data_IF_278495905410
#
_entry.id   IF_278495905410
#
_cell.length_a   1.000
_cell.length_b   1.000
_cell.length_c   1.000
_cell.angle_alpha   90.00
_cell.angle_beta   90.00
_cell.angle_gamma   90.00
#
_symmetry.space_group_name_H-M   'P 1'
#
loop_
_entity.id
_entity.type
_entity.pdbx_description
1 polymer ?
#
# COMPACT_ATOMS: atom_id res chain seq x y z
N UNK A 1 28.80 -19.57 -15.46
CA UNK A 1 28.95 -20.95 -16.26
C UNK A 1 28.11 -22.08 -15.85
N UNK A 2 28.69 -22.03 -14.57
CA UNK A 2 28.65 -23.53 -13.83
C UNK A 2 27.14 -23.31 -13.09
N UNK A 3 26.50 -21.54 -12.83
CA UNK A 3 25.16 -22.03 -11.80
C UNK A 3 24.24 -22.53 -13.62
N UNK A 4 24.42 -21.89 -14.35
CA UNK A 4 23.85 -22.09 -15.62
C UNK A 4 23.87 -23.88 -15.69
N UNK A 5 24.54 -24.52 -15.82
CA UNK A 5 24.92 -25.98 -16.12
C UNK A 5 24.09 -26.69 -14.92
N UNK A 6 24.09 -26.21 -14.01
CA UNK A 6 23.38 -26.42 -12.51
C UNK A 6 21.88 -26.94 -12.83
N UNK A 7 21.61 -25.27 -12.91
CA UNK A 7 19.77 -25.46 -13.29
C UNK A 7 19.64 -25.86 -14.95
N UNK A 8 20.19 -26.03 -15.82
CA UNK A 8 19.97 -27.18 -16.88
C UNK A 8 19.63 -28.79 -16.65
N UNK A 9 21.16 -28.74 -15.33
CA UNK A 9 20.39 -30.35 -15.20
C UNK A 9 19.71 -30.67 -14.08
N UNK A 10 19.19 -29.65 -13.48
CA UNK A 10 17.85 -29.90 -12.71
C UNK A 10 16.51 -29.82 -13.34
N UNK A 11 16.41 -28.91 -14.30
CA UNK A 11 15.20 -28.86 -15.45
C UNK A 11 15.54 -30.12 -16.07
N UNK A 12 16.11 -30.91 -16.70
CA UNK A 12 16.25 -31.88 -17.35
C UNK A 12 15.93 -33.21 -16.50
N UNK A 13 15.59 -33.27 -15.45
CA UNK A 13 15.41 -33.94 -14.40
C UNK A 13 13.35 -33.81 -13.83
N UNK A 14 13.01 -32.69 -14.39
CA UNK A 14 11.79 -32.13 -14.09
C UNK A 14 11.10 -33.16 -14.97
N UNK A 15 9.75 -33.58 -14.52
CA UNK A 15 8.71 -34.46 -15.26
C UNK A 15 8.21 -33.10 -16.26
N UNK A 16 7.91 -33.83 -17.78
CA UNK A 16 7.49 -32.80 -18.90
C UNK A 16 6.11 -33.47 -19.02
N UNK A 17 5.43 -34.34 -18.24
CA UNK A 17 3.96 -34.77 -18.60
C UNK A 17 3.41 -33.61 -18.15
N UNK A 18 2.56 -32.90 -18.72
CA UNK A 18 1.75 -31.83 -18.80
C UNK A 18 1.36 -31.87 -19.86
N UNK A 19 -0.38 -31.56 -19.95
CA UNK A 19 -1.25 -31.64 -21.46
C UNK A 19 -1.20 -30.34 -21.84
N UNK A 20 -0.52 -30.14 -22.76
CA UNK A 20 0.15 -28.70 -23.26
C UNK A 20 -1.20 -28.58 -24.08
N UNK A 21 -1.31 -27.27 -24.11
CA UNK A 21 -2.52 -26.27 -25.10
C UNK A 21 -3.55 -26.95 -24.03
N UNK A 22 -3.50 -27.07 -22.88
CA UNK A 22 -4.84 -27.11 -22.08
C UNK A 22 -4.94 -26.01 -20.71
N UNK A 23 -6.00 -26.00 -19.81
CA UNK A 23 -5.68 -24.99 -18.80
C UNK A 23 -4.46 -25.57 -17.74
N UNK A 24 -3.86 -26.47 -18.32
CA UNK A 24 -2.41 -26.90 -17.64
C UNK A 24 -1.20 -25.63 -17.38
N UNK A 25 -1.38 -25.39 -19.14
CA UNK A 25 -0.89 -24.33 -19.24
C UNK A 25 -0.38 -23.46 -19.06
N UNK A 26 -1.92 -22.83 -18.39
CA UNK A 26 -2.07 -21.60 -17.83
C UNK A 26 -2.14 -21.53 -16.08
N UNK A 27 -1.35 -20.42 -15.56
CA UNK A 27 -1.56 -19.60 -14.58
C UNK A 27 -2.80 -20.04 -13.44
N UNK A 28 -2.93 -20.58 -12.55
CA UNK A 28 -3.91 -21.26 -11.39
C UNK A 28 -4.43 -20.21 -10.74
N UNK A 29 -5.22 -19.51 -11.18
CA UNK A 29 -6.17 -18.14 -10.51
C UNK A 29 -7.40 -19.28 -10.04
N UNK A 30 -7.26 -19.89 -9.30
CA UNK A 30 -8.70 -20.63 -8.44
C UNK A 30 -9.66 -20.75 -9.11
N UNK A 31 -9.52 -21.13 -10.26
CA UNK A 31 -10.37 -21.26 -11.48
C UNK A 31 -11.03 -20.13 -12.33
N UNK A 32 -10.60 -19.07 -12.08
CA UNK A 32 -11.10 -17.73 -12.15
C UNK A 32 -10.28 -17.63 -13.83
N UNK A 33 -11.11 -17.25 -14.93
CA UNK A 33 -10.06 -16.95 -16.24
C UNK A 33 -9.27 -15.82 -16.09
N UNK A 34 -7.83 -16.05 -16.72
CA UNK A 34 -6.84 -15.52 -16.19
C UNK A 34 -7.63 -13.82 -17.42
N UNK A 35 -7.10 -12.80 -16.67
CA UNK A 35 -7.72 -11.26 -17.22
C UNK A 35 -6.61 -10.99 -17.36
N UNK A 36 -6.51 -9.54 -18.11
CA UNK A 36 -4.94 -9.31 -18.94
C UNK A 36 -4.06 -9.23 -17.81
N UNK A 37 -3.10 -8.79 -18.22
CA UNK A 37 -1.60 -8.44 -17.38
C UNK A 37 -2.32 -6.88 -16.43
N UNK A 38 -3.12 -6.21 -17.02
CA UNK A 38 -3.42 -5.21 -16.37
C UNK A 38 -4.47 -5.82 -14.87
N UNK A 39 -5.31 -5.97 -15.48
CA UNK A 39 -6.84 -6.51 -14.69
C UNK A 39 -6.50 -7.33 -13.32
N UNK A 40 -4.95 -8.54 -13.60
CA UNK A 40 -4.57 -9.39 -12.58
C UNK A 40 -3.62 -8.56 -11.46
N UNK A 41 -3.14 -7.69 -12.24
CA UNK A 41 -2.52 -7.00 -10.99
C UNK A 41 -3.82 -6.24 -9.99
N UNK A 42 -3.96 -6.31 -8.69
CA UNK A 42 -3.95 -5.77 -7.55
C UNK A 42 -2.88 -4.51 -7.33
N UNK A 43 -3.49 -3.55 -7.66
CA UNK A 43 -2.24 -2.32 -7.62
C UNK A 43 -1.92 -2.23 -6.03
N UNK A 44 -1.08 -1.46 -5.19
CA UNK A 44 -0.58 -1.21 -4.28
C UNK A 44 -1.20 -0.79 -3.36
N UNK A 45 -2.25 0.62 -4.03
CA UNK A 45 -2.98 1.22 -3.55
C UNK A 45 -4.25 0.46 -2.89
N UNK A 46 -4.83 -0.86 -3.38
CA UNK A 46 -5.38 -1.92 -2.86
C UNK A 46 -5.11 -2.19 -1.35
N UNK A 47 -3.72 -2.69 -1.44
CA UNK A 47 -3.42 -3.31 -0.20
C UNK A 47 -3.46 -2.69 1.50
N UNK A 48 -3.66 -1.39 1.26
CA UNK A 48 -3.75 -0.67 2.23
C UNK A 48 -5.02 0.25 2.31
N UNK A 49 -6.02 -0.26 1.09
CA UNK A 49 -7.23 0.35 0.96
C UNK A 49 -8.32 -0.13 1.88
N UNK A 50 -8.41 -0.60 2.56
CA UNK A 50 -8.99 -0.98 3.86
C UNK A 50 -8.48 -0.31 5.10
N UNK A 51 -7.51 -0.47 5.00
CA UNK A 51 -6.63 0.18 6.55
C UNK A 51 -6.97 2.06 6.40
N UNK A 52 -7.21 2.57 5.19
CA UNK A 52 -7.41 3.69 4.70
C UNK A 52 -8.28 4.45 5.17
N UNK A 53 -8.95 3.53 4.62
CA UNK A 53 -10.71 3.44 4.32
C UNK A 53 -11.70 3.27 5.83
N UNK A 54 -10.76 2.71 6.63
CA UNK A 54 -11.28 2.58 8.36
C UNK A 54 -10.77 3.19 8.62
N UNK A 55 -9.57 4.37 8.98
CA UNK A 55 -9.12 5.50 9.40
C UNK A 55 -9.75 6.61 8.77
N UNK A 56 -10.62 6.70 7.84
CA UNK A 56 -10.85 7.75 6.77
C UNK A 56 -11.58 9.01 8.00
N UNK A 57 -12.41 8.88 8.75
CA UNK A 57 -12.65 9.74 9.68
C UNK A 57 -11.85 10.66 10.52
N UNK A 58 -10.54 10.02 10.93
CA UNK A 58 -9.74 10.39 11.82
C UNK A 58 -8.88 11.11 10.74
N UNK A 59 -8.33 10.61 9.75
CA UNK A 59 -7.44 11.70 8.32
C UNK A 59 -8.36 12.90 8.27
N UNK A 60 -9.50 12.57 7.70
CA UNK A 60 -9.91 13.75 7.05
C UNK A 60 -9.72 15.31 7.76
N UNK A 61 -10.57 15.10 8.80
CA UNK A 61 -10.46 16.19 9.38
C UNK A 61 -9.08 16.76 9.68
N UNK A 62 -8.08 15.91 9.86
CA UNK A 62 -6.60 16.35 10.39
C UNK A 62 -5.89 17.16 8.69
N UNK A 63 -6.98 16.48 7.63
CA UNK A 63 -5.59 16.91 6.54
C UNK A 63 -6.65 18.14 6.28
N UNK A 64 -7.63 18.50 6.62
CA UNK A 64 -8.39 19.89 6.37
C UNK A 64 -8.51 20.81 7.11
N UNK A 65 -7.15 20.31 8.23
CA UNK A 65 -6.60 21.57 8.86
C UNK A 65 -5.18 22.43 8.35
N UNK A 66 -4.73 21.26 7.13
CA UNK A 66 -3.79 21.93 6.81
C UNK A 66 -3.96 22.44 5.82
N UNK A 67 -4.50 24.03 5.83
CA UNK A 67 -5.13 24.35 4.76
C UNK A 67 -4.13 24.97 3.40
N UNK A 68 -2.80 25.44 3.95
CA UNK A 68 -1.85 26.08 3.30
C UNK A 68 -1.61 27.27 3.53
N UNK A 69 -2.54 27.85 4.17
CA UNK A 69 -2.52 29.67 3.93
C UNK A 69 -1.79 29.94 5.34
N UNK A 70 -0.96 30.92 5.34
CA UNK A 70 0.00 31.27 6.52
C UNK A 70 -0.59 31.91 7.65
N UNK A 71 -1.66 32.74 7.40
CA UNK A 71 -2.73 33.09 8.49
C UNK A 71 -2.79 32.08 9.70
N UNK A 72 -3.62 31.07 8.88
CA UNK A 72 -4.27 29.60 9.80
C UNK A 72 -3.28 29.09 10.97
N UNK A 73 -1.39 29.04 9.88
CA UNK A 73 -0.61 28.64 10.75
C UNK A 73 -0.01 29.80 11.87
N UNK A 74 -0.11 30.71 11.37
CA UNK A 74 0.19 31.96 12.42
C UNK A 74 -1.01 31.98 13.59
N UNK A 75 -2.57 32.35 13.16
CA UNK A 75 -3.46 31.52 14.39
C UNK A 75 -3.24 30.70 15.60
N UNK A 76 -2.73 29.39 14.99
CA UNK A 76 -2.18 28.19 15.78
C UNK A 76 -0.95 28.41 16.69
N UNK A 77 0.00 28.99 16.14
CA UNK A 77 1.27 30.04 16.99
C UNK A 77 0.60 30.61 18.34
N UNK A 78 -0.11 31.41 18.03
CA UNK A 78 -0.45 32.41 18.89
C UNK A 78 -1.76 31.61 19.59
N UNK A 79 -2.68 30.96 19.43
CA UNK A 79 -3.22 29.75 20.33
C UNK A 79 -2.05 29.24 21.15
N UNK A 80 -1.59 28.44 20.82
CA UNK A 80 -0.47 27.50 21.44
C UNK A 80 0.05 28.52 22.53
N UNK A 81 0.78 29.85 22.15
CA UNK A 81 1.00 30.65 23.37
C UNK A 81 0.42 30.49 24.33
N UNK A 82 -1.26 31.26 24.19
CA UNK A 82 -2.00 31.36 25.17
C UNK A 82 -2.58 30.42 26.50
N UNK A 83 -2.67 29.15 25.39
CA UNK A 83 -2.37 28.13 26.21
C UNK A 83 -1.06 27.73 27.30
N UNK A 84 -0.15 27.98 26.33
CA UNK A 84 1.14 28.06 27.56
C UNK A 84 1.31 28.88 28.43
N UNK A 85 0.88 30.02 28.24
CA UNK A 85 0.73 31.23 29.38
C UNK A 85 -0.11 31.03 30.37
N UNK A 86 -1.17 30.19 29.86
CA UNK A 86 -2.09 30.14 31.02
C UNK A 86 -2.18 28.60 31.49
N UNK A 87 -1.04 27.68 31.39
CA UNK A 87 -0.65 26.79 31.81
C UNK A 87 0.43 27.41 32.98
N UNK A 88 1.34 28.09 32.58
CA UNK A 88 2.20 28.32 33.26
C UNK A 88 2.06 28.96 34.27
N UNK A 89 0.86 30.46 33.83
CA UNK A 89 1.07 31.09 35.05
C UNK A 89 -0.76 30.81 35.82
N UNK A 90 -1.48 30.25 35.68
CA UNK A 90 -2.16 29.22 36.68
C UNK A 90 -1.13 28.56 37.96
N UNK A 91 -0.35 28.28 37.43
CA UNK A 91 0.44 26.68 38.15
C UNK A 91 1.47 27.46 39.16
N UNK A 92 1.98 28.99 38.55
CA UNK A 92 3.49 29.70 38.91
C UNK A 92 2.93 30.81 40.71
#
# INVERSE_FOLDING_TARGET
>A
MVIWAIVYYIRNKGEESYKKNTEQDKPFISGNPELSKEGSHISANHIYWGFTEALKDYYTPLVKTHTGNINDYASWIVILMVIILIIIGVNG
#
